data_IF_798862712130
#
_entry.id   IF_798862712130
#
_cell.length_a   1.000
_cell.length_b   1.000
_cell.length_c   1.000
_cell.angle_alpha   90.00
_cell.angle_beta   90.00
_cell.angle_gamma   90.00
#
_symmetry.space_group_name_H-M   'P 1'
#
loop_
_entity.id
_entity.type
_entity.pdbx_description
1 polymer ?
#
# COMPACT_ATOMS: atom_id res chain seq x y z
N UNK A 1 -47.86 14.45 -58.65
CA UNK A 1 -47.61 13.72 -59.22
C UNK A 1 -46.80 12.32 -58.70
N UNK A 2 -46.95 11.12 -58.03
CA UNK A 2 -45.60 10.44 -57.65
C UNK A 2 -45.05 9.21 -58.76
N UNK A 3 -43.95 9.86 -58.61
CA UNK A 3 -43.04 8.70 -59.82
C UNK A 3 -43.45 7.41 -59.41
N UNK A 4 -43.85 6.14 -60.46
CA UNK A 4 -43.97 5.01 -60.48
C UNK A 4 -42.61 3.95 -60.07
N UNK A 5 -42.90 3.35 -59.15
CA UNK A 5 -41.78 2.02 -58.73
C UNK A 5 -41.01 1.66 -60.01
N UNK A 6 -39.86 2.28 -59.77
CA UNK A 6 -38.78 1.79 -61.39
C UNK A 6 -38.65 -0.09 -61.22
N UNK A 7 -39.06 -0.76 -59.54
CA UNK A 7 -39.38 -1.86 -60.22
C UNK A 7 -40.00 -3.03 -60.20
N UNK A 8 -41.32 -2.17 -59.78
CA UNK A 8 -42.65 -2.85 -60.58
C UNK A 8 -42.76 -3.65 -61.78
N UNK A 9 -41.41 -2.96 -62.73
CA UNK A 9 -41.38 -3.52 -63.79
C UNK A 9 -40.59 -4.70 -64.07
N UNK A 10 -40.10 -5.19 -63.25
CA UNK A 10 -38.73 -6.26 -63.25
C UNK A 10 -39.74 -8.09 -62.82
N UNK A 11 -40.89 -7.79 -62.74
CA UNK A 11 -41.98 -9.23 -62.46
C UNK A 11 -41.59 -10.19 -61.64
N UNK A 12 -40.82 -9.62 -60.37
CA UNK A 12 -40.38 -10.54 -59.70
C UNK A 12 -41.60 -10.00 -58.23
N UNK A 13 -42.71 -9.82 -58.46
CA UNK A 13 -43.50 -9.36 -57.33
C UNK A 13 -44.14 -10.98 -57.54
N UNK A 14 -44.80 -11.76 -56.24
CA UNK A 14 -45.20 -13.20 -56.09
C UNK A 14 -46.54 -13.20 -56.79
N UNK A 15 -46.33 -13.47 -58.18
CA UNK A 15 -47.79 -13.40 -58.75
C UNK A 15 -48.97 -14.04 -58.17
N UNK A 16 -49.19 -14.69 -57.38
CA UNK A 16 -50.38 -15.49 -56.27
C UNK A 16 -49.50 -15.53 -54.92
N UNK A 17 -49.93 -14.53 -53.96
CA UNK A 17 -50.23 -14.25 -52.70
C UNK A 17 -50.65 -15.53 -51.97
N UNK A 18 -51.62 -16.54 -52.37
CA UNK A 18 -52.49 -17.49 -51.75
C UNK A 18 -51.93 -18.64 -52.74
N UNK A 19 -51.11 -18.66 -53.05
CA UNK A 19 -50.51 -20.27 -53.74
C UNK A 19 -50.36 -20.96 -52.41
N UNK A 20 -51.30 -21.94 -52.09
CA UNK A 20 -51.12 -23.36 -51.32
C UNK A 20 -49.87 -23.87 -51.02
N UNK A 21 -49.17 -23.55 -49.88
CA UNK A 21 -47.97 -24.07 -49.23
C UNK A 21 -47.95 -25.98 -49.71
N UNK A 22 -46.75 -25.74 -50.06
CA UNK A 22 -46.72 -27.46 -50.75
C UNK A 22 -46.62 -28.54 -49.47
N UNK A 23 -47.77 -28.95 -49.16
CA UNK A 23 -47.82 -30.30 -48.11
C UNK A 23 -46.42 -31.07 -47.91
N UNK A 24 -45.98 -31.57 -46.81
CA UNK A 24 -44.92 -31.73 -46.36
C UNK A 24 -44.79 -33.60 -46.89
N UNK A 25 -43.51 -33.63 -47.53
CA UNK A 25 -43.54 -34.56 -47.63
C UNK A 25 -43.76 -36.17 -47.85
N UNK A 26 -44.30 -37.24 -48.29
CA UNK A 26 -44.54 -38.26 -47.53
C UNK A 26 -43.50 -38.80 -47.33
N UNK A 27 -43.54 -39.67 -45.83
CA UNK A 27 -42.56 -40.36 -45.19
C UNK A 27 -42.42 -41.71 -45.61
N UNK A 28 -41.39 -41.91 -46.04
CA UNK A 28 -40.73 -42.70 -47.15
C UNK A 28 -39.53 -43.37 -46.09
N UNK A 29 -39.88 -44.51 -45.09
CA UNK A 29 -38.33 -45.14 -44.53
C UNK A 29 -37.84 -46.10 -45.02
N UNK A 30 -36.11 -45.81 -45.27
CA UNK A 30 -35.25 -46.72 -45.59
C UNK A 30 -35.15 -48.52 -44.54
N UNK A 31 -35.56 -49.06 -45.12
CA UNK A 31 -35.37 -50.52 -44.41
C UNK A 31 -34.15 -51.54 -44.47
N UNK A 32 -33.39 -51.40 -43.00
CA UNK A 32 -32.01 -51.97 -43.44
C UNK A 32 -32.19 -53.65 -42.83
N UNK A 33 -30.91 -54.46 -43.35
CA UNK A 33 -30.62 -55.82 -43.59
C UNK A 33 -30.41 -55.97 -42.21
N UNK A 34 -29.97 -55.12 -41.26
CA UNK A 34 -29.31 -55.73 -40.21
C UNK A 34 -30.63 -56.99 -39.55
N UNK A 35 -29.62 -58.03 -38.83
CA UNK A 35 -30.08 -59.03 -38.31
C UNK A 35 -30.18 -58.36 -36.39
N UNK A 36 -29.56 -57.25 -36.59
CA UNK A 36 -29.38 -56.85 -35.08
C UNK A 36 -30.72 -56.40 -34.52
N UNK A 37 -30.95 -56.81 -33.51
CA UNK A 37 -32.05 -56.07 -32.75
C UNK A 37 -32.08 -55.38 -31.21
N UNK A 38 -30.46 -55.24 -30.92
CA UNK A 38 -30.13 -54.75 -29.33
C UNK A 38 -29.90 -53.61 -29.93
N UNK A 39 -30.44 -52.43 -29.02
CA UNK A 39 -30.42 -50.99 -29.24
C UNK A 39 -28.77 -51.12 -28.29
N UNK A 40 -27.62 -51.54 -28.79
CA UNK A 40 -25.57 -51.27 -28.28
C UNK A 40 -24.79 -50.44 -29.11
N UNK A 41 -24.14 -50.03 -29.22
CA UNK A 41 -23.84 -49.34 -29.97
C UNK A 41 -22.63 -50.68 -30.38
N UNK A 42 -21.90 -50.33 -31.19
CA UNK A 42 -21.39 -51.63 -32.07
C UNK A 42 -19.93 -51.35 -31.12
N UNK A 43 -19.13 -52.61 -31.42
CA UNK A 43 -17.74 -52.40 -30.51
C UNK A 43 -16.93 -51.44 -31.02
N UNK A 44 -17.19 -51.34 -32.25
CA UNK A 44 -16.31 -50.28 -32.96
C UNK A 44 -16.26 -48.90 -32.24
N UNK A 45 -17.20 -48.40 -31.74
CA UNK A 45 -17.66 -47.13 -30.76
C UNK A 45 -17.21 -47.22 -29.57
N UNK A 46 -15.77 -47.67 -29.38
CA UNK A 46 -15.07 -47.41 -27.77
C UNK A 46 -14.38 -46.35 -28.09
N UNK A 47 -14.78 -45.38 -26.76
CA UNK A 47 -14.10 -43.79 -26.69
C UNK A 47 -12.59 -44.24 -26.69
N UNK A 48 -12.08 -45.07 -26.10
CA UNK A 48 -10.37 -45.30 -26.16
C UNK A 48 -10.11 -45.02 -27.32
N UNK A 49 -10.52 -45.23 -28.92
CA UNK A 49 -10.28 -44.86 -30.00
C UNK A 49 -10.21 -43.29 -30.38
N UNK A 50 -10.79 -42.38 -29.19
CA UNK A 50 -10.68 -41.53 -29.69
C UNK A 50 -9.86 -40.77 -29.96
N UNK A 51 -9.04 -39.72 -31.27
CA UNK A 51 -7.79 -39.21 -31.56
C UNK A 51 -7.52 -38.03 -30.76
N UNK A 52 -6.49 -38.11 -29.68
CA UNK A 52 -5.75 -36.99 -29.06
C UNK A 52 -4.82 -36.83 -29.18
N UNK A 53 -4.00 -34.97 -29.87
CA UNK A 53 -5.72 -34.21 -30.22
C UNK A 53 -5.70 -34.40 -31.37
N UNK A 54 -7.16 -33.78 -31.32
CA UNK A 54 -7.73 -33.77 -32.58
C UNK A 54 -7.65 -32.15 -33.24
N UNK A 55 -7.61 -31.85 -34.22
CA UNK A 55 -7.96 -30.48 -34.85
C UNK A 55 -9.36 -30.08 -34.29
N UNK A 56 -9.38 -28.64 -33.52
CA UNK A 56 -10.42 -28.28 -33.43
C UNK A 56 -9.97 -26.67 -33.83
N UNK A 57 -11.52 -25.89 -34.15
CA UNK A 57 -11.70 -24.74 -34.74
C UNK A 57 -11.08 -23.48 -33.79
N UNK A 58 -10.27 -22.70 -33.39
CA UNK A 58 -9.81 -21.51 -32.58
C UNK A 58 -10.16 -20.61 -32.93
N UNK A 59 -9.87 -19.44 -32.29
CA UNK A 59 -10.12 -18.09 -32.01
C UNK A 59 -12.23 -17.85 -32.85
N UNK A 60 -12.18 -17.12 -33.46
CA UNK A 60 -13.32 -16.64 -33.87
C UNK A 60 -14.54 -17.67 -34.48
N UNK A 61 -13.75 -18.43 -34.89
CA UNK A 61 -14.45 -19.66 -35.54
C UNK A 61 -14.90 -20.89 -34.25
N UNK A 62 -13.60 -20.92 -33.95
CA UNK A 62 -13.99 -21.24 -32.44
C UNK A 62 -15.14 -21.44 -31.49
N UNK A 63 -15.64 -19.89 -31.23
CA UNK A 63 -16.44 -19.43 -30.71
C UNK A 63 -17.52 -19.67 -31.16
N UNK A 64 -18.20 -19.25 -32.59
CA UNK A 64 -19.30 -19.46 -32.78
C UNK A 64 -19.73 -20.81 -32.92
N UNK A 65 -18.64 -21.99 -33.31
CA UNK A 65 -18.85 -23.42 -33.24
C UNK A 65 -19.15 -24.13 -32.14
N UNK A 66 -18.69 -23.43 -31.41
CA UNK A 66 -18.58 -24.25 -29.62
C UNK A 66 -20.77 -24.10 -29.03
N UNK A 67 -21.14 -24.95 -29.06
CA UNK A 67 -22.32 -25.48 -29.15
C UNK A 67 -22.83 -25.35 -27.38
N UNK A 68 -21.70 -25.09 -26.55
CA UNK A 68 -21.87 -24.70 -24.91
C UNK A 68 -21.87 -23.40 -24.65
N UNK A 69 -21.29 -22.32 -25.70
CA UNK A 69 -21.46 -20.97 -25.27
C UNK A 69 -22.64 -20.34 -25.86
N UNK A 70 -23.78 -19.01 -25.28
CA UNK A 70 -24.48 -18.54 -26.08
C UNK A 70 -25.50 -18.10 -24.64
N UNK A 71 -26.54 -17.53 -25.23
CA UNK A 71 -27.20 -16.83 -24.21
C UNK A 71 -28.43 -18.34 -23.67
N UNK A 72 -28.87 -18.86 -24.89
CA UNK A 72 -29.86 -20.12 -24.87
C UNK A 72 -29.51 -20.76 -24.01
N UNK A 73 -27.88 -21.10 -23.65
CA UNK A 73 -27.60 -21.77 -22.83
C UNK A 73 -27.57 -21.86 -21.63
N UNK A 74 -26.57 -20.20 -21.59
CA UNK A 74 -26.68 -19.84 -20.10
C UNK A 74 -28.08 -19.60 -19.51
N UNK A 75 -29.36 -20.03 -20.31
CA UNK A 75 -30.37 -19.03 -19.61
C UNK A 75 -31.11 -20.87 -19.07
N UNK A 76 -30.62 -21.45 -19.67
CA UNK A 76 -31.48 -23.24 -19.05
C UNK A 76 -30.46 -23.48 -18.13
N UNK A 77 -29.18 -22.82 -17.65
CA UNK A 77 -28.68 -23.27 -16.41
C UNK A 77 -29.01 -22.78 -15.18
N UNK A 78 -29.42 -23.04 -13.71
CA UNK A 78 -29.61 -22.84 -12.66
C UNK A 78 -28.40 -22.09 -12.18
N UNK A 79 -28.86 -20.53 -11.70
CA UNK A 79 -28.00 -19.93 -11.07
C UNK A 79 -27.42 -20.90 -10.01
N UNK A 80 -25.98 -20.43 -9.62
CA UNK A 80 -25.59 -20.59 -8.15
C UNK A 80 -25.88 -20.19 -7.29
N UNK A 81 -26.07 -20.99 -5.97
CA UNK A 81 -26.84 -20.49 -4.44
C UNK A 81 -26.10 -19.29 -3.96
N UNK A 82 -24.87 -18.89 -4.33
CA UNK A 82 -24.31 -17.53 -3.92
C UNK A 82 -23.95 -16.44 -4.98
N UNK A 83 -24.56 -16.73 -5.80
CA UNK A 83 -25.92 -15.22 -6.50
C UNK A 83 -26.56 -14.92 -5.92
N UNK A 84 -27.15 -15.47 -4.84
CA UNK A 84 -27.86 -14.68 -4.54
C UNK A 84 -27.52 -14.75 -2.59
N UNK A 85 -26.55 -14.62 -2.30
CA UNK A 85 -26.03 -14.78 -0.73
C UNK A 85 -25.65 -13.10 -0.55
N UNK A 86 -26.39 -12.77 0.92
CA UNK A 86 -26.26 -11.43 1.39
C UNK A 86 -25.27 -11.95 1.99
N UNK A 87 -24.15 -10.59 1.96
CA UNK A 87 -22.69 -10.02 2.52
C UNK A 87 -22.67 -10.54 3.84
N UNK A 88 -21.54 -11.37 3.98
CA UNK A 88 -21.91 -12.30 5.71
C UNK A 88 -20.24 -10.86 6.28
N UNK A 89 -20.47 -10.58 7.53
CA UNK A 89 -19.64 -9.75 8.23
C UNK A 89 -19.76 -10.77 9.55
N UNK A 90 -19.14 -11.62 9.31
CA UNK A 90 -18.74 -12.08 10.61
C UNK A 90 -17.55 -11.38 11.87
N UNK A 91 -17.07 -10.46 11.71
CA UNK A 91 -16.19 -10.26 12.37
C UNK A 91 -17.04 -8.90 12.93
N UNK A 92 -17.41 -8.31 12.65
CA UNK A 92 -18.36 -7.05 13.38
C UNK A 92 -18.38 -7.24 14.81
N UNK A 93 -19.25 -8.76 15.42
CA UNK A 93 -19.55 -8.92 16.42
C UNK A 93 -18.43 -9.13 17.52
N UNK A 94 -17.47 -9.19 16.84
CA UNK A 94 -15.72 -9.70 17.77
C UNK A 94 -14.92 -8.34 17.77
N UNK A 95 -16.01 -6.90 17.18
CA UNK A 95 -14.51 -5.73 17.01
C UNK A 95 -13.96 -5.47 18.82
N UNK A 96 -14.65 -5.78 19.43
CA UNK A 96 -14.44 -5.09 20.73
C UNK A 96 -13.45 -5.98 21.68
N UNK A 97 -13.04 -7.21 21.06
CA UNK A 97 -12.55 -8.82 21.47
C UNK A 97 -11.32 -8.60 20.82
N UNK A 98 -9.99 -8.28 21.71
CA UNK A 98 -8.95 -7.82 21.13
C UNK A 98 -8.58 -9.73 21.14
N UNK A 99 -7.84 -9.61 19.60
CA UNK A 99 -7.97 -10.98 18.95
C UNK A 99 -5.78 -11.21 19.51
N UNK A 100 -5.29 -10.05 19.50
CA UNK A 100 -3.97 -10.05 19.52
C UNK A 100 -3.25 -11.16 21.00
N UNK A 101 -3.89 -12.01 21.57
CA UNK A 101 -3.91 -12.89 22.75
C UNK A 101 -2.75 -12.36 23.71
N UNK A 102 -2.51 -10.57 23.77
CA UNK A 102 -1.54 -10.13 24.73
C UNK A 102 -2.49 -8.91 25.41
N UNK A 103 -2.52 -8.94 27.03
CA UNK A 103 -3.14 -7.91 27.56
C UNK A 103 -2.08 -7.27 28.40
N UNK A 104 -2.23 -6.09 28.69
CA UNK A 104 -1.01 -5.22 29.12
C UNK A 104 -1.40 -5.63 30.74
N UNK A 105 -0.49 -5.12 31.75
CA UNK A 105 -0.97 -5.50 33.49
C UNK A 105 -0.51 -4.24 33.66
N UNK A 106 -1.49 -4.17 34.92
CA UNK A 106 -1.89 -2.98 35.54
C UNK A 106 -0.49 -2.04 35.99
N UNK A 107 0.46 -2.35 36.44
CA UNK A 107 2.03 -2.27 36.53
C UNK A 107 2.41 -1.24 35.62
N UNK A 108 2.61 -2.06 34.23
CA UNK A 108 2.98 -1.30 33.21
C UNK A 108 2.31 -0.08 32.90
N UNK A 109 0.63 -0.29 32.32
CA UNK A 109 -0.03 0.89 32.54
C UNK A 109 0.26 1.83 33.34
N UNK A 110 0.44 1.90 34.71
CA UNK A 110 0.84 2.56 35.94
C UNK A 110 1.89 3.35 36.03
N UNK A 111 3.06 2.63 35.18
CA UNK A 111 4.65 3.14 34.72
C UNK A 111 4.34 4.18 33.83
N UNK A 112 3.57 3.97 32.93
CA UNK A 112 4.01 5.04 31.81
C UNK A 112 2.86 5.84 31.37
N UNK A 113 1.54 6.03 32.78
CA UNK A 113 0.91 7.03 32.69
C UNK A 113 0.80 7.48 34.20
N UNK A 114 1.35 7.16 35.22
CA UNK A 114 1.19 7.18 36.42
C UNK A 114 -0.16 6.36 36.91
N UNK A 115 -0.33 6.39 38.30
CA UNK A 115 -1.64 5.98 39.08
C UNK A 115 -2.26 7.30 40.03
N UNK A 116 -3.79 6.55 40.32
CA UNK A 116 -4.36 8.08 40.88
C UNK A 116 -3.57 7.73 42.44
N UNK A 117 -2.97 6.97 42.82
CA UNK A 117 -2.75 6.90 44.15
C UNK A 117 -1.45 7.38 44.31
N UNK A 118 -0.57 7.84 43.32
CA UNK A 118 0.63 8.13 43.23
C UNK A 118 0.61 10.07 43.69
N UNK A 119 -0.97 10.67 42.93
CA UNK A 119 -0.85 12.07 42.41
C UNK A 119 -0.46 12.60 43.51
N UNK A 120 -0.30 12.75 44.61
CA UNK A 120 -0.29 14.21 45.51
C UNK A 120 1.57 14.20 45.80
N UNK A 121 2.41 13.07 45.61
CA UNK A 121 3.52 13.22 45.59
C UNK A 121 3.86 13.57 44.12
N UNK A 122 3.05 13.47 42.84
CA UNK A 122 3.53 14.07 41.75
C UNK A 122 3.17 15.51 41.62
N UNK A 123 1.67 15.92 42.80
CA UNK A 123 1.67 17.41 42.75
C UNK A 123 2.77 18.12 43.18
N UNK A 124 3.28 17.62 44.34
CA UNK A 124 4.56 18.65 44.98
C UNK A 124 5.40 18.24 43.75
N UNK A 125 6.29 17.42 43.97
CA UNK A 125 6.82 17.62 42.24
C UNK A 125 6.50 18.46 41.19
N UNK A 126 5.72 18.64 40.85
CA UNK A 126 5.48 18.99 39.69
C UNK A 126 5.29 20.82 40.26
N UNK A 127 4.64 20.66 41.36
CA UNK A 127 4.93 22.55 41.91
C UNK A 127 6.42 22.70 42.57
N UNK A 128 7.43 21.95 42.45
CA UNK A 128 8.78 22.44 43.26
C UNK A 128 9.50 22.32 41.30
N UNK A 129 9.17 21.58 40.41
CA UNK A 129 9.54 21.91 39.17
C UNK A 129 9.01 23.13 38.47
N UNK A 130 7.74 23.82 38.86
CA UNK A 130 7.25 25.34 38.15
C UNK A 130 8.07 26.03 39.12
N UNK A 131 8.74 26.22 40.57
CA UNK A 131 9.26 27.13 41.02
C UNK A 131 10.46 27.43 40.68
N UNK A 132 11.36 26.26 40.38
CA UNK A 132 12.56 25.82 39.76
C UNK A 132 12.73 26.64 38.36
N UNK A 133 11.58 26.46 37.62
CA UNK A 133 11.47 27.50 36.69
C UNK A 133 11.25 28.65 36.63
N UNK A 134 10.89 29.22 37.46
CA UNK A 134 10.42 30.40 37.60
C UNK A 134 12.05 31.02 38.58
N UNK A 135 12.45 30.50 39.34
CA UNK A 135 13.85 30.85 39.60
C UNK A 135 14.82 30.95 38.56
N UNK A 136 15.27 29.93 37.88
CA UNK A 136 15.75 29.91 36.88
C UNK A 136 15.34 31.09 35.78
N UNK A 137 13.98 31.51 35.75
CA UNK A 137 13.44 32.71 34.25
C UNK A 137 14.08 34.07 35.18
N UNK A 138 14.14 33.60 36.47
CA UNK A 138 14.31 35.01 37.67
C UNK A 138 16.11 35.13 37.49
N UNK A 139 16.83 33.87 37.32
CA UNK A 139 18.41 34.18 37.73
C UNK A 139 18.65 34.52 35.70
N UNK A 140 18.12 34.13 35.23
CA UNK A 140 18.56 34.55 33.39
C UNK A 140 17.85 35.89 33.71
N UNK A 141 17.47 36.40 33.51
CA UNK A 141 16.73 37.80 33.61
C UNK A 141 17.94 38.84 34.73
N UNK A 142 18.27 38.25 35.99
CA UNK A 142 19.34 39.15 36.69
C UNK A 142 20.98 38.96 35.53
N UNK A 143 21.19 38.07 34.89
CA UNK A 143 22.17 37.45 34.28
C UNK A 143 22.50 38.64 33.39
N UNK A 144 21.53 39.06 32.53
CA UNK A 144 21.32 39.95 32.08
C UNK A 144 21.23 41.17 32.22
N UNK A 145 21.29 41.70 33.62
CA UNK A 145 21.41 43.15 34.24
C UNK A 145 22.76 43.09 34.93
N UNK A 146 23.74 42.63 34.23
CA UNK A 146 25.19 42.71 34.55
C UNK A 146 25.99 42.75 33.69
N UNK A 147 25.54 43.01 32.37
CA UNK A 147 26.20 43.50 31.33
C UNK A 147 26.41 44.67 31.68
N UNK A 148 28.05 45.24 31.42
CA UNK A 148 28.22 46.88 31.18
C UNK A 148 28.06 46.99 29.96
N UNK A 149 27.17 48.66 29.92
CA UNK A 149 26.99 48.87 28.27
C UNK A 149 28.51 48.85 27.15
N UNK A 150 28.30 48.77 26.57
CA UNK A 150 29.34 48.94 25.88
C UNK A 150 30.39 50.17 25.47
N UNK A 151 29.86 51.33 26.06
CA UNK A 151 29.93 52.74 26.18
C UNK A 151 30.59 53.03 27.48
N UNK A 152 30.13 52.13 28.46
CA UNK A 152 30.83 52.42 29.71
C UNK A 152 32.24 51.47 30.05
N UNK A 153 32.49 50.48 29.49
CA UNK A 153 33.11 49.62 29.13
C UNK A 153 34.34 50.29 28.17
N UNK A 154 34.13 51.26 27.21
CA UNK A 154 35.22 51.70 26.57
C UNK A 154 35.60 52.67 27.85
N UNK A 155 34.57 53.92 28.33
CA UNK A 155 35.01 54.63 29.27
C UNK A 155 36.16 54.38 30.19
N UNK A 156 36.13 53.27 30.85
CA UNK A 156 36.59 52.84 31.80
C UNK A 156 38.23 52.58 31.74
N UNK A 157 38.41 52.06 29.75
CA UNK A 157 39.62 52.12 29.25
C UNK A 157 40.51 53.45 28.99
N UNK A 158 39.83 54.54 28.68
CA UNK A 158 40.40 55.68 28.49
C UNK A 158 41.06 55.98 30.09
N UNK A 159 40.52 55.81 31.13
CA UNK A 159 41.02 56.49 32.60
C UNK A 159 42.32 56.22 32.86
N UNK A 160 43.02 54.84 31.93
CA UNK A 160 44.00 54.28 32.49
C UNK A 160 45.25 54.59 31.41
N UNK A 161 46.26 55.59 32.13
CA UNK A 161 47.03 56.14 31.60
C UNK A 161 48.38 55.36 32.23
N UNK A 162 48.55 54.45 31.57
CA UNK A 162 49.66 53.73 31.76
C UNK A 162 50.75 53.99 31.30
N UNK A 163 51.13 55.82 31.62
CA UNK A 163 52.87 56.01 30.91
C UNK A 163 52.95 56.89 31.75
N UNK A 164 53.33 56.68 33.38
CA UNK A 164 54.71 57.74 34.08
C UNK A 164 55.63 56.87 34.04
N UNK A 165 56.78 56.61 33.34
CA UNK A 165 58.19 56.49 33.37
C UNK A 165 59.04 56.83 34.98
N UNK A 166 58.43 55.19 35.86
CA UNK A 166 59.63 56.03 36.96
C UNK A 166 60.74 56.17 36.85
N UNK A 167 61.93 56.82 37.60
CA UNK A 167 62.83 57.35 37.84
C UNK A 167 63.73 55.55 38.01
N UNK A 168 64.73 55.22 37.36
CA UNK A 168 65.54 53.77 37.95
C UNK A 168 66.25 54.31 39.20
N UNK A 169 66.18 54.10 40.26
CA UNK A 169 67.10 53.32 41.25
C UNK A 169 67.86 52.04 41.28
N UNK A 170 69.38 51.61 40.90
CA UNK A 170 69.49 50.71 41.15
C UNK A 170 69.81 49.88 42.07
N UNK A 171 69.79 48.78 42.84
CA UNK A 171 70.74 48.37 43.99
C UNK A 171 70.58 46.53 43.39
N UNK A 172 71.97 46.09 42.92
CA UNK A 172 72.70 45.26 43.66
C UNK A 172 72.40 43.89 43.35
N UNK A 173 72.66 43.14 42.22
CA UNK A 173 72.87 41.50 42.15
C UNK A 173 73.17 40.91 43.25
N UNK A 174 72.37 40.10 43.94
CA UNK A 174 72.54 38.50 44.44
C UNK A 174 73.02 37.94 43.95
N UNK A 175 74.38 37.33 43.66
CA UNK A 175 74.76 35.63 43.04
C UNK A 175 74.80 34.38 43.28
N UNK A 176 73.69 34.27 44.32
CA UNK A 176 73.52 33.08 44.92
C UNK A 176 71.93 32.66 45.13
N UNK A 177 71.71 32.53 43.67
CA UNK A 177 69.99 31.88 44.02
C UNK A 177 70.23 30.44 42.71
N UNK A 178 69.89 29.88 43.42
CA UNK A 178 70.14 28.18 42.59
C UNK A 178 68.39 28.09 42.26
N UNK A 179 68.65 27.98 40.98
CA UNK A 179 67.09 27.34 40.01
C UNK A 179 66.88 25.93 39.91
N UNK A 180 66.07 25.85 41.28
CA UNK A 180 65.39 24.44 40.88
C UNK A 180 64.78 24.17 39.65
N UNK A 181 65.22 23.64 38.86
CA UNK A 181 64.10 23.15 37.52
C UNK A 181 63.37 21.63 38.14
N UNK A 182 62.13 21.67 38.28
CA UNK A 182 61.79 20.44 38.21
C UNK A 182 61.59 19.64 37.17
N UNK A 183 62.64 18.66 36.62
CA UNK A 183 62.51 17.51 35.54
C UNK A 183 60.93 16.46 35.19
N UNK A 184 60.23 16.76 34.59
CA UNK A 184 59.29 15.34 34.38
C UNK A 184 59.68 14.92 33.67
N UNK A 185 59.98 13.99 33.90
CA UNK A 185 60.51 12.34 33.29
C UNK A 185 59.26 11.58 32.48
N UNK A 186 59.09 12.10 31.27
CA UNK A 186 57.73 11.38 30.69
C UNK A 186 58.03 9.81 30.81
N UNK A 187 57.20 9.17 31.58
CA UNK A 187 57.80 7.54 31.87
C UNK A 187 57.34 6.57 30.86
N UNK A 188 57.02 6.61 29.69
CA UNK A 188 55.93 5.84 28.17
C UNK A 188 55.96 6.78 27.57
N UNK A 189 56.48 6.69 26.38
CA UNK A 189 56.12 7.05 25.19
C UNK A 189 54.60 6.40 24.78
N UNK A 190 53.77 6.61 24.15
CA UNK A 190 52.13 6.30 23.62
C UNK A 190 52.96 5.65 22.63
N UNK A 191 52.47 4.56 22.36
CA UNK A 191 52.73 3.84 21.02
C UNK A 191 51.58 3.50 19.99
N UNK A 192 50.46 4.00 20.48
CA UNK A 192 49.34 3.85 19.17
C UNK A 192 48.79 5.25 19.15
N UNK A 193 48.60 6.07 17.77
CA UNK A 193 47.96 6.69 17.70
C UNK A 193 46.81 6.34 17.01
N UNK A 194 45.33 5.88 17.22
CA UNK A 194 44.42 5.70 16.98
C UNK A 194 43.54 6.61 15.61
N UNK A 195 43.71 6.40 14.67
CA UNK A 195 42.89 7.18 13.45
C UNK A 195 41.67 7.36 13.93
N UNK A 196 41.18 8.49 13.91
CA UNK A 196 39.39 8.42 14.22
C UNK A 196 38.73 8.82 13.01
N UNK A 197 38.21 7.52 12.44
CA UNK A 197 37.14 7.16 11.54
C UNK A 197 36.33 8.07 11.41
N UNK A 198 36.06 9.48 10.93
CA UNK A 198 35.06 10.74 10.95
C UNK A 198 34.07 9.78 9.82
N UNK A 199 33.09 9.71 10.52
CA UNK A 199 31.58 9.67 10.14
C UNK A 199 31.41 10.77 9.27
N UNK A 200 30.68 10.87 8.12
CA UNK A 200 30.05 12.26 7.54
C UNK A 200 28.72 12.19 8.08
N UNK A 201 28.26 13.13 8.94
CA UNK A 201 27.23 13.67 9.40
C UNK A 201 26.05 13.43 8.43
N UNK A 202 24.91 13.44 8.67
CA UNK A 202 23.65 13.30 7.50
C UNK A 202 23.34 14.51 7.33
N UNK A 203 23.28 15.47 6.63
CA UNK A 203 22.66 16.48 6.54
C UNK A 203 21.35 16.87 6.14
N UNK A 204 20.66 17.73 6.49
CA UNK A 204 19.04 17.68 6.31
C UNK A 204 19.10 18.40 5.08
N UNK A 205 18.17 17.70 4.32
CA UNK A 205 17.81 18.53 2.93
C UNK A 205 16.85 18.52 2.82
N UNK A 206 16.09 20.16 2.94
CA UNK A 206 14.73 20.74 3.37
C UNK A 206 14.09 20.52 0.96
N UNK A 207 13.08 19.96 1.37
CA UNK A 207 12.14 19.46 0.25
C UNK A 207 10.88 20.92 0.51
N UNK A 208 11.02 21.62 -0.20
CA UNK A 208 10.20 22.90 -0.79
C UNK A 208 8.72 22.15 -1.47
N UNK A 209 7.45 21.86 -1.02
CA UNK A 209 6.24 21.18 -1.29
C UNK A 209 5.43 22.14 -1.37
N UNK A 210 4.72 22.76 -3.08
CA UNK A 210 3.62 23.57 -3.17
C UNK A 210 2.25 22.78 -3.04
N UNK A 211 1.38 22.45 -1.72
CA UNK A 211 0.82 21.91 -1.88
C UNK A 211 -0.60 22.38 -2.19
N UNK A 212 -1.22 22.36 -3.63
CA UNK A 212 -2.74 22.41 -4.24
C UNK A 212 -3.03 21.46 -3.38
N UNK A 213 -5.01 22.29 -2.89
CA UNK A 213 -5.75 21.09 -2.39
C UNK A 213 -6.70 21.45 -3.76
N UNK A 214 -7.43 20.13 -3.77
CA UNK A 214 -8.24 20.07 -4.93
C UNK A 214 -9.90 20.84 -4.78
N UNK A 215 -10.01 21.25 -3.60
CA UNK A 215 -11.21 21.89 -3.28
C UNK A 215 -11.04 23.43 -3.21
N UNK A 216 -9.29 24.00 -3.94
CA UNK A 216 -9.61 25.24 -4.23
C UNK A 216 -9.67 25.81 -5.50
N UNK A 217 -9.67 24.31 -6.53
CA UNK A 217 -10.04 25.01 -7.90
C UNK A 217 -11.79 25.23 -7.75
N UNK A 218 -12.42 26.34 -8.11
CA UNK A 218 -13.44 26.65 -8.52
C UNK A 218 -14.21 25.24 -9.61
N UNK A 219 -15.06 24.68 -9.39
CA UNK A 219 -15.87 23.69 -10.12
C UNK A 219 -16.70 24.67 -11.29
N UNK A 220 -16.13 24.50 -12.91
CA UNK A 220 -16.82 25.18 -13.80
C UNK A 220 -18.23 24.59 -13.74
N UNK A 221 -19.65 25.21 -13.31
CA UNK A 221 -20.82 24.81 -13.72
C UNK A 221 -21.05 24.48 -15.11
N UNK A 222 -21.32 23.54 -15.29
CA UNK A 222 -22.08 23.04 -16.78
C UNK A 222 -23.70 23.37 -16.66
N UNK A 223 -23.71 25.01 -17.62
CA UNK A 223 -24.77 25.37 -17.86
C UNK A 223 -25.73 24.40 -18.83
N UNK A 224 -27.21 24.48 -18.40
CA UNK A 224 -28.23 23.94 -18.83
C UNK A 224 -28.40 24.05 -20.67
N UNK A 225 -28.33 23.47 -21.37
CA UNK A 225 -29.07 23.17 -22.76
C UNK A 225 -29.85 22.33 -22.55
N UNK A 226 -31.11 22.55 -22.36
CA UNK A 226 -32.13 21.48 -22.91
C UNK A 226 -32.10 21.84 -24.29
N UNK A 227 -32.48 20.69 -25.30
CA UNK A 227 -32.52 21.70 -26.69
C UNK A 227 -31.70 20.26 -27.96
N UNK A 228 -32.29 18.81 -28.00
CA UNK A 228 -32.64 18.30 -29.61
C UNK A 228 -32.76 16.97 -29.59
N UNK A 229 -33.65 16.44 -30.32
CA UNK A 229 -34.45 15.38 -30.78
C UNK A 229 -33.65 15.02 -32.05
N UNK A 230 -33.12 13.55 -31.90
CA UNK A 230 -32.74 12.86 -33.32
C UNK A 230 -31.33 12.88 -33.50
N UNK A 231 -30.78 11.47 -33.57
CA UNK A 231 -29.79 11.26 -34.57
C UNK A 231 -28.49 10.55 -33.84
N UNK A 232 -28.91 9.11 -34.43
CA UNK A 232 -27.79 7.83 -34.65
C UNK A 232 -27.54 7.40 -33.64
N UNK A 233 -28.01 5.93 -33.33
CA UNK A 233 -27.06 4.38 -32.89
C UNK A 233 -26.70 4.14 -34.47
N UNK A 234 -24.91 4.37 -33.94
CA UNK A 234 -24.55 3.36 -34.68
C UNK A 234 -23.06 4.27 -35.31
N UNK A 235 -21.86 3.38 -34.56
CA UNK A 235 -20.88 3.94 -35.16
C UNK A 235 -19.36 3.85 -34.59
N UNK A 236 -19.07 2.82 -33.28
CA UNK A 236 -17.42 2.86 -34.15
C UNK A 236 -16.58 3.66 -33.75
N UNK A 237 -15.57 4.14 -33.14
CA UNK A 237 -13.72 3.36 -32.92
C UNK A 237 -13.00 3.79 -31.63
N UNK A 238 -12.62 3.47 -31.12
CA UNK A 238 -11.11 3.12 -30.75
C UNK A 238 -10.10 4.74 -29.89
N UNK A 239 -10.29 4.60 -28.88
CA UNK A 239 -8.85 5.68 -28.44
C UNK A 239 -8.13 4.86 -26.98
N UNK A 240 -7.10 4.20 -27.35
CA UNK A 240 -6.20 4.08 -26.48
C UNK A 240 -6.46 4.38 -24.70
N UNK A 241 -6.61 3.60 -23.54
CA UNK A 241 -5.00 3.75 -22.94
C UNK A 241 -5.07 2.63 -22.23
N UNK A 242 -3.67 1.79 -22.99
CA UNK A 242 -3.25 0.98 -21.94
C UNK A 242 -2.01 0.89 -21.10
N UNK A 243 -1.63 0.34 -20.24
CA UNK A 243 -0.52 0.40 -19.21
C UNK A 243 -0.74 1.58 -18.52
N UNK A 244 -1.41 0.43 -17.09
CA UNK A 244 -0.81 0.65 -15.88
C UNK A 244 -1.77 -0.36 -15.06
N UNK A 245 -1.63 -1.37 -14.66
CA UNK A 245 -1.96 -2.03 -13.29
C UNK A 245 -0.73 -3.24 -13.17
N UNK A 246 -0.03 -2.94 -11.85
CA UNK A 246 1.07 -3.74 -11.57
C UNK A 246 0.70 -4.95 -11.22
N UNK A 247 1.58 -5.92 -11.27
CA UNK A 247 1.55 -7.36 -11.10
C UNK A 247 1.74 -7.31 -9.79
N UNK A 248 0.41 -8.06 -9.13
CA UNK A 248 0.53 -8.38 -7.94
C UNK A 248 0.09 -10.03 -8.07
N UNK A 249 1.44 -10.41 -7.64
CA UNK A 249 1.97 -11.79 -7.78
C UNK A 249 1.69 -12.07 -6.38
N UNK A 250 0.28 -13.00 -6.46
CA UNK A 250 -0.30 -13.77 -5.02
C UNK A 250 0.46 -15.19 -5.20
N UNK A 251 0.81 -15.59 -4.34
CA UNK A 251 1.57 -16.85 -4.42
C UNK A 251 0.84 -17.90 -3.65
N UNK A 252 0.55 -18.14 -4.42
CA UNK A 252 -0.19 -20.08 -4.34
C UNK A 252 0.77 -20.64 -2.95
N UNK A 253 0.67 -20.66 -1.97
CA UNK A 253 0.96 -21.75 -1.09
C UNK A 253 -0.01 -22.59 -0.76
N UNK A 254 0.33 -23.92 -1.65
CA UNK A 254 -0.52 -25.38 -1.23
C UNK A 254 -0.40 -25.75 -0.17
N UNK A 255 -0.80 -25.93 0.66
CA UNK A 255 -0.98 -26.62 1.85
C UNK A 255 -0.37 -28.45 0.89
N UNK A 256 1.06 -28.50 1.26
CA UNK A 256 1.20 -30.22 0.99
C UNK A 256 1.28 -30.89 2.17
N UNK A 257 -0.07 -31.75 2.44
CA UNK A 257 -0.22 -32.27 3.44
C UNK A 257 0.76 -33.45 3.44
N UNK A 258 1.57 -33.65 3.73
CA UNK A 258 2.81 -34.70 3.93
C UNK A 258 1.52 -35.76 4.93
N UNK A 259 1.29 -36.67 3.59
CA UNK A 259 0.49 -37.96 4.35
C UNK A 259 2.17 -39.13 4.44
N UNK A 260 2.29 -39.06 5.69
CA UNK A 260 3.04 -40.54 5.75
C UNK A 260 4.46 -39.98 6.90
N UNK A 261 4.34 -39.54 8.11
CA UNK A 261 5.62 -40.30 8.80
C UNK A 261 5.17 -41.07 9.89
N UNK A 262 4.94 -42.41 10.01
CA UNK A 262 4.84 -43.22 11.20
C UNK A 262 5.18 -42.98 12.23
N UNK A 263 4.21 -42.58 13.21
CA UNK A 263 5.25 -42.22 14.71
C UNK A 263 5.05 -43.73 15.62
N UNK A 264 6.60 -43.24 15.88
CA UNK A 264 7.54 -44.12 16.93
C UNK A 264 6.07 -43.83 18.02
N UNK A 265 6.04 -45.10 18.26
CA UNK A 265 5.10 -45.30 20.17
C UNK A 265 5.87 -46.04 20.92
N UNK A 266 7.34 -46.03 20.67
CA UNK A 266 8.48 -46.02 22.07
C UNK A 266 8.56 -45.12 22.81
N UNK A 267 8.12 -43.93 22.58
CA UNK A 267 8.41 -42.21 23.24
C UNK A 267 6.84 -42.27 23.69
N UNK A 268 5.73 -42.72 23.50
CA UNK A 268 4.46 -41.95 24.51
C UNK A 268 4.28 -42.29 25.98
N UNK A 269 3.97 -41.63 26.45
CA UNK A 269 4.01 -41.46 28.04
C UNK A 269 2.56 -42.43 27.96
N UNK A 270 2.85 -43.97 28.91
CA UNK A 270 1.68 -44.77 28.77
C UNK A 270 1.05 -44.38 30.27
N UNK A 271 -0.49 -44.16 30.01
CA UNK A 271 -1.32 -43.51 30.67
C UNK A 271 -1.24 -45.03 31.98
N UNK A 272 -1.70 -44.63 32.98
CA UNK A 272 -1.71 -45.42 33.94
C UNK A 272 -3.04 -45.45 34.25
#
# INVERSE_FOLDING_TARGET
MSAPNPFDLLGNDIEDPNAPAPLPPRELVKKNTSSKKADVPPPSADPSRARKPRAKPTGNEGAFRNRANGRQNNRSKDAPASASERKSDPRKQTDRHSRSGKRDTQKKVNQGWGNNKDELNAESAAEADAEAELAEDAEEKVAESNKMTLEAYLKSQQGVTLAKTSEAKATNTLENAELFVKEEEVYVPATKVKSVKSKQLKEKKFLDFSATFTDSQPRERRENTRGDRNGNRNGNRNGNFAKNNKRGGKKNQQNTIEKNQSIDTANLPSLA
#
